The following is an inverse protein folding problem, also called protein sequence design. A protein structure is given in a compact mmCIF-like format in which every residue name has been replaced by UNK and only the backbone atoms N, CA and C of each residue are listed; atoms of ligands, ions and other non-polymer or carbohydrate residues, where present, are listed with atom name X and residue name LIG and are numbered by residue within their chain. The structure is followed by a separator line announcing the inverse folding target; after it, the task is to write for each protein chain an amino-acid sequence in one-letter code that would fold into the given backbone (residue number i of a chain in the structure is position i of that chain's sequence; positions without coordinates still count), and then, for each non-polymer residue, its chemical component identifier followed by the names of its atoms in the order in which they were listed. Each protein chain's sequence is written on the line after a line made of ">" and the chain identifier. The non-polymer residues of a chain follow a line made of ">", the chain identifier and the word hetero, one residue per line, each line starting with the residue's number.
data_IF_623590952089
#
_entry.id   IF_623590952089
#
_cell.length_a   1.000
_cell.length_b   1.000
_cell.length_c   1.000
_cell.angle_alpha   90.00
_cell.angle_beta   90.00
_cell.angle_gamma   90.00
#
_symmetry.space_group_name_H-M   'P 1'
#
loop_
_entity.id
_entity.type
_entity.pdbx_description
1 polymer ?
#
# COMPACT_ATOMS: atom_id res chain seq x y z
N UNK A 1 -28.81 -36.14 65.17
CA UNK A 1 -30.49 -36.94 65.37
C UNK A 1 -30.83 -36.78 64.43
N UNK A 2 -30.71 -38.43 64.26
CA UNK A 2 -31.24 -39.46 63.27
C UNK A 2 -33.03 -39.12 63.37
N UNK A 3 -33.15 -39.96 61.65
CA UNK A 3 -34.51 -40.65 61.25
C UNK A 3 -35.62 -39.65 60.75
N UNK A 4 -35.43 -40.66 59.31
CA UNK A 4 -36.17 -42.53 59.34
C UNK A 4 -36.56 -42.33 57.77
N UNK A 5 -36.47 -43.58 57.37
CA UNK A 5 -37.51 -44.67 56.49
C UNK A 5 -37.86 -43.68 55.52
N UNK A 6 -38.57 -45.04 54.55
CA UNK A 6 -38.54 -46.48 54.16
C UNK A 6 -37.84 -46.67 52.73
N UNK A 7 -37.21 -47.48 52.70
CA UNK A 7 -37.54 -49.20 52.70
C UNK A 7 -38.58 -50.07 51.54
N UNK A 8 -38.23 -50.66 50.74
CA UNK A 8 -38.62 -51.46 50.60
C UNK A 8 -38.11 -52.77 49.42
N UNK A 9 -38.15 -53.78 50.48
CA UNK A 9 -37.09 -54.88 50.51
C UNK A 9 -38.15 -56.01 49.34
N UNK A 10 -37.40 -57.54 49.12
CA UNK A 10 -37.88 -58.78 48.71
C UNK A 10 -38.60 -59.21 47.35
N UNK A 11 -37.80 -59.90 46.66
CA UNK A 11 -38.59 -60.71 47.10
C UNK A 11 -37.73 -62.37 46.06
N UNK A 12 -37.82 -63.60 46.49
CA UNK A 12 -37.34 -64.40 46.02
C UNK A 12 -37.20 -65.56 45.20
N UNK A 13 -36.13 -66.40 44.76
CA UNK A 13 -36.60 -67.69 44.33
C UNK A 13 -35.90 -67.68 42.98
N UNK A 14 -35.32 -69.02 42.60
CA UNK A 14 -35.11 -70.12 41.21
C UNK A 14 -33.92 -70.12 41.00
N UNK A 15 -32.56 -70.70 41.47
CA UNK A 15 -32.22 -72.01 41.14
C UNK A 15 -31.93 -72.49 39.96
N UNK A 16 -30.75 -73.06 39.49
CA UNK A 16 -30.04 -74.07 39.15
C UNK A 16 -30.82 -74.23 37.48
N UNK A 17 -30.27 -74.54 36.40
CA UNK A 17 -29.26 -75.41 35.84
C UNK A 17 -29.04 -75.24 34.79
N UNK A 18 -27.93 -75.16 33.83
CA UNK A 18 -26.98 -76.05 33.37
C UNK A 18 -26.20 -75.78 32.22
N UNK A 19 -25.46 -75.96 31.98
CA UNK A 19 -23.77 -76.13 31.01
C UNK A 19 -24.27 -76.03 29.24
N UNK A 20 -23.36 -75.75 28.62
CA UNK A 20 -22.89 -76.36 27.56
C UNK A 20 -23.55 -75.57 26.36
N UNK A 21 -23.51 -74.94 25.31
CA UNK A 21 -22.79 -75.22 24.06
C UNK A 21 -22.60 -73.63 23.11
N UNK A 22 -21.03 -73.91 23.25
CA UNK A 22 -20.09 -73.50 21.65
C UNK A 22 -20.65 -72.28 21.01
N UNK A 23 -20.05 -71.34 20.98
CA UNK A 23 -20.10 -69.99 19.95
C UNK A 23 -18.62 -69.57 19.65
N UNK A 24 -18.10 -70.06 18.40
CA UNK A 24 -16.77 -69.54 18.00
C UNK A 24 -16.52 -67.99 18.69
N UNK A 25 -14.99 -67.78 18.85
CA UNK A 25 -14.41 -66.63 18.67
C UNK A 25 -14.61 -65.92 17.47
N UNK A 26 -15.65 -64.72 17.48
CA UNK A 26 -15.20 -63.86 16.22
C UNK A 26 -14.16 -63.20 15.98
N UNK A 27 -13.48 -63.90 15.16
CA UNK A 27 -11.77 -63.37 15.14
C UNK A 27 -11.92 -62.08 14.36
N UNK A 28 -11.52 -60.85 14.82
CA UNK A 28 -11.21 -59.87 14.94
C UNK A 28 -9.94 -59.88 14.02
N UNK A 29 -10.04 -59.69 12.93
CA UNK A 29 -8.87 -59.69 11.83
C UNK A 29 -8.16 -58.03 12.44
N UNK A 30 -7.46 -57.90 13.30
CA UNK A 30 -6.41 -56.51 13.29
C UNK A 30 -5.85 -56.14 11.91
N UNK A 31 -6.36 -55.43 11.05
CA UNK A 31 -6.10 -55.06 10.08
C UNK A 31 -5.09 -53.81 10.55
N UNK A 32 -4.05 -54.27 10.39
CA UNK A 32 -2.70 -53.62 10.60
C UNK A 32 -2.59 -52.66 9.26
N UNK A 33 -3.03 -51.84 9.03
CA UNK A 33 -3.12 -50.93 8.18
C UNK A 33 -1.70 -50.14 8.33
N UNK A 34 -0.90 -50.30 7.04
CA UNK A 34 0.70 -49.92 6.83
C UNK A 34 0.66 -48.25 7.06
N UNK A 35 0.48 -48.11 8.73
CA UNK A 35 0.34 -46.51 8.25
C UNK A 35 1.69 -45.90 8.06
N UNK A 36 2.90 -46.41 8.28
CA UNK A 36 4.26 -45.97 8.27
C UNK A 36 4.69 -45.84 6.77
N UNK A 37 3.91 -46.52 5.40
CA UNK A 37 4.54 -46.14 4.32
C UNK A 37 3.78 -44.82 3.53
N UNK A 38 2.52 -44.51 4.35
CA UNK A 38 1.36 -43.73 3.81
C UNK A 38 1.76 -42.13 4.12
N UNK A 39 2.62 -42.39 5.51
CA UNK A 39 3.20 -40.97 6.21
C UNK A 39 4.38 -40.55 5.73
N UNK A 40 4.97 -41.66 5.48
CA UNK A 40 6.73 -41.52 4.80
C UNK A 40 6.64 -40.98 3.44
N UNK A 41 5.25 -41.19 2.24
CA UNK A 41 5.14 -40.44 1.20
C UNK A 41 4.52 -39.18 1.30
N UNK A 42 3.87 -38.94 2.50
CA UNK A 42 3.31 -37.50 3.04
C UNK A 42 4.14 -36.70 3.00
N UNK A 43 5.02 -36.96 3.92
CA UNK A 43 6.30 -36.46 4.03
C UNK A 43 7.80 -35.78 2.95
N UNK A 44 7.67 -36.62 2.01
CA UNK A 44 8.54 -36.81 0.97
C UNK A 44 7.87 -35.66 0.08
N UNK A 45 6.48 -35.64 -0.19
CA UNK A 45 5.83 -34.67 -0.88
C UNK A 45 5.85 -33.80 -0.42
N UNK A 46 5.75 -33.48 0.98
CA UNK A 46 6.00 -31.86 1.49
C UNK A 46 7.65 -31.44 1.57
N UNK A 47 8.42 -32.26 1.71
CA UNK A 47 10.02 -31.78 1.62
C UNK A 47 9.88 -31.30 -0.28
N UNK A 48 9.22 -32.03 -0.56
CA UNK A 48 9.60 -31.92 -2.47
C UNK A 48 8.65 -30.53 -2.39
N UNK A 49 7.74 -30.32 -2.14
CA UNK A 49 6.83 -28.71 -2.23
C UNK A 49 7.58 -27.63 -1.68
N UNK A 50 7.73 -27.87 -0.03
CA UNK A 50 8.87 -26.99 0.30
C UNK A 50 10.45 -26.56 -0.70
N UNK A 51 11.02 -27.62 -1.42
CA UNK A 51 12.21 -27.50 -2.21
C UNK A 51 11.82 -26.64 -3.23
N UNK A 52 10.59 -26.70 -3.79
CA UNK A 52 9.76 -26.34 -5.14
C UNK A 52 9.73 -24.49 -4.46
N UNK A 53 8.93 -24.79 -3.38
CA UNK A 53 8.53 -23.10 -3.01
C UNK A 53 9.82 -22.39 -2.92
N UNK A 54 10.95 -22.67 -2.12
CA UNK A 54 12.17 -22.38 -1.88
C UNK A 54 13.17 -22.08 -3.51
N UNK A 55 13.04 -22.53 -4.77
CA UNK A 55 13.69 -22.50 -5.32
C UNK A 55 12.67 -21.51 -6.42
N UNK A 56 11.58 -21.33 -6.31
CA UNK A 56 10.72 -20.52 -6.56
C UNK A 56 10.80 -18.94 -6.02
N UNK A 57 11.10 -19.04 -4.59
CA UNK A 57 11.09 -17.83 -4.15
C UNK A 57 12.63 -17.60 -4.23
N UNK A 58 13.79 -18.10 -4.13
CA UNK A 58 15.21 -17.81 -4.88
C UNK A 58 15.05 -17.33 -6.26
N UNK A 59 14.84 -17.71 -7.28
CA UNK A 59 14.43 -17.28 -8.15
C UNK A 59 13.50 -15.96 -8.11
N UNK A 60 12.57 -15.50 -7.55
CA UNK A 60 11.81 -14.32 -7.60
C UNK A 60 12.91 -13.41 -6.73
N UNK A 61 13.69 -13.82 -5.95
CA UNK A 61 14.95 -12.89 -4.80
C UNK A 61 15.98 -12.42 -6.20
N UNK A 62 16.25 -13.25 -6.93
CA UNK A 62 17.27 -12.90 -7.97
C UNK A 62 16.35 -12.12 -9.07
N UNK A 63 15.51 -12.42 -9.23
CA UNK A 63 14.93 -11.75 -10.79
C UNK A 63 14.85 -10.52 -9.73
N UNK A 64 13.97 -10.08 -8.58
CA UNK A 64 13.74 -8.57 -7.97
C UNK A 64 15.18 -7.80 -7.61
N UNK A 65 16.23 -8.79 -7.46
CA UNK A 65 17.71 -8.12 -7.10
C UNK A 65 18.27 -7.36 -8.30
N UNK A 66 17.54 -8.33 -9.38
CA UNK A 66 17.96 -8.18 -11.25
C UNK A 66 17.81 -6.80 -11.33
N UNK A 67 16.69 -6.71 -11.20
CA UNK A 67 15.42 -5.61 -11.54
C UNK A 67 16.28 -4.45 -10.66
N UNK A 68 16.10 -4.19 -9.55
CA UNK A 68 16.72 -3.39 -8.46
C UNK A 68 17.91 -2.59 -8.97
N UNK A 69 18.97 -3.17 -9.48
CA UNK A 69 20.27 -3.23 -10.15
C UNK A 69 20.15 -2.70 -11.03
N UNK A 70 19.27 -2.93 -12.60
CA UNK A 70 19.01 -2.32 -13.67
C UNK A 70 18.28 -1.23 -13.37
N UNK A 71 17.44 -0.99 -12.27
CA UNK A 71 17.00 0.42 -11.75
C UNK A 71 17.72 1.54 -11.71
N UNK A 72 18.67 0.84 -10.63
CA UNK A 72 19.78 1.90 -9.64
C UNK A 72 20.93 2.31 -11.09
N UNK A 73 20.69 1.63 -11.76
CA UNK A 73 21.71 2.06 -13.24
C UNK A 73 21.27 2.58 -14.30
N UNK A 74 19.70 2.39 -14.37
CA UNK A 74 19.09 3.63 -15.11
C UNK A 74 19.18 5.33 -15.10
N UNK A 75 20.01 5.82 -16.41
CA UNK A 75 20.16 7.11 -16.23
C UNK A 75 19.24 7.46 -16.89
N UNK A 76 18.93 8.69 -16.04
CA UNK A 76 17.41 9.58 -16.63
C UNK A 76 17.52 10.13 -17.88
N UNK A 77 16.48 10.09 -19.10
CA UNK A 77 16.85 11.10 -19.65
C UNK A 77 16.55 12.92 -20.11
N UNK A 78 17.84 13.12 -19.91
CA UNK A 78 17.84 14.42 -19.49
C UNK A 78 17.67 15.30 -20.52
N UNK A 79 16.73 16.73 -20.35
CA UNK A 79 17.12 17.69 -21.72
C UNK A 79 18.37 17.98 -21.76
N UNK A 80 18.45 18.14 -23.46
CA UNK A 80 19.60 18.76 -23.73
C UNK A 80 20.21 19.88 -23.13
N UNK A 81 20.11 20.53 -22.95
CA UNK A 81 20.81 21.48 -21.73
C UNK A 81 20.91 21.39 -20.79
N UNK A 82 20.20 20.64 -19.94
CA UNK A 82 20.67 20.33 -18.83
C UNK A 82 22.06 18.50 -18.72
N UNK A 83 22.07 17.71 -19.71
CA UNK A 83 23.64 16.87 -20.08
C UNK A 83 24.65 17.60 -20.17
N UNK A 84 24.11 19.12 -20.45
CA UNK A 84 25.83 19.80 -20.64
C UNK A 84 26.15 20.39 -19.44
N UNK A 85 24.99 20.78 -18.61
CA UNK A 85 24.86 21.65 -17.15
C UNK A 85 25.60 20.70 -16.14
N UNK A 86 26.50 21.11 -15.30
CA UNK A 86 26.54 20.28 -14.16
C UNK A 86 25.31 20.30 -12.56
N UNK A 87 24.43 20.88 -13.40
CA UNK A 87 23.33 21.34 -12.29
C UNK A 87 22.46 20.29 -12.13
N UNK A 88 22.53 18.68 -12.64
CA UNK A 88 21.81 17.41 -12.66
C UNK A 88 22.80 16.70 -11.41
N UNK A 89 22.74 16.38 -10.37
CA UNK A 89 23.04 15.08 -9.12
C UNK A 89 22.25 14.56 -8.80
N UNK A 90 22.55 13.15 -8.97
CA UNK A 90 21.67 12.52 -8.15
C UNK A 90 22.15 12.08 -6.77
N UNK A 91 20.76 12.06 -6.19
CA UNK A 91 21.24 11.89 -4.46
C UNK A 91 19.79 11.18 -4.16
N UNK A 92 20.55 10.22 -3.12
CA UNK A 92 19.47 9.23 -2.75
C UNK A 92 18.98 9.33 -1.17
N UNK A 93 17.99 9.74 -1.02
CA UNK A 93 17.16 9.79 0.41
C UNK A 93 16.08 9.33 0.63
N UNK A 94 15.77 9.18 1.66
CA UNK A 94 14.81 8.51 2.72
C UNK A 94 13.37 9.60 2.96
N UNK A 95 12.07 9.21 2.33
CA UNK A 95 11.44 10.36 2.05
C UNK A 95 10.73 9.94 3.15
N UNK A 96 10.36 10.54 4.37
CA UNK A 96 9.04 10.21 5.57
C UNK A 96 7.93 10.77 5.08
N UNK A 97 6.95 9.43 4.84
CA UNK A 97 5.52 9.02 4.45
C UNK A 97 4.99 9.90 5.63
N UNK A 98 5.26 10.39 6.56
CA UNK A 98 4.85 10.59 7.77
C UNK A 98 3.79 12.46 7.44
N UNK A 99 2.46 12.43 7.00
CA UNK A 99 2.07 13.57 6.53
C UNK A 99 1.67 14.35 8.18
N UNK A 100 1.81 13.89 9.55
CA UNK A 100 1.60 14.22 10.77
C UNK A 100 3.04 15.39 10.78
N UNK A 101 2.56 16.62 10.98
CA UNK A 101 3.63 17.54 11.52
C UNK A 101 4.39 18.19 10.32
N UNK A 102 3.83 17.86 9.06
CA UNK A 102 3.97 19.40 8.11
C UNK A 102 3.89 20.62 8.18
N UNK A 103 4.10 21.57 7.74
CA UNK A 103 3.76 22.86 7.73
C UNK A 103 2.55 23.10 6.90
N UNK A 104 2.22 22.24 6.11
CA UNK A 104 1.70 22.06 5.00
C UNK A 104 -0.08 21.18 5.29
N UNK A 105 -0.11 20.65 6.16
CA UNK A 105 -1.19 20.44 6.88
C UNK A 105 -1.69 20.62 8.09
N UNK A 106 -3.29 20.37 8.42
CA UNK A 106 -3.79 21.44 9.71
C UNK A 106 -4.90 22.28 9.27
N UNK A 107 -5.59 22.59 10.34
CA UNK A 107 -6.74 23.35 10.04
C UNK A 107 -6.28 25.19 9.30
N UNK A 108 -7.25 26.19 8.91
CA UNK A 108 -6.60 27.40 8.72
C UNK A 108 -5.86 28.12 9.50
N UNK A 109 -4.79 28.90 8.87
CA UNK A 109 -4.05 29.71 9.92
C UNK A 109 -3.35 30.63 9.02
N UNK A 110 -2.82 31.95 9.40
CA UNK A 110 -1.86 32.16 8.25
C UNK A 110 -0.25 31.70 8.45
N UNK A 111 0.55 30.75 9.45
CA UNK A 111 1.38 30.15 9.24
C UNK A 111 1.24 29.39 7.94
N UNK A 112 0.23 28.35 7.92
CA UNK A 112 -0.07 27.15 7.12
C UNK A 112 0.02 28.18 5.82
N UNK A 113 -1.04 28.70 5.60
CA UNK A 113 -0.99 29.65 4.43
C UNK A 113 0.19 30.47 3.64
N UNK A 114 0.78 30.89 4.57
CA UNK A 114 2.19 31.47 3.91
C UNK A 114 3.56 30.32 3.58
N UNK A 115 3.47 29.26 4.48
CA UNK A 115 3.78 27.72 3.78
C UNK A 115 3.66 27.13 2.51
N UNK A 116 1.86 27.45 2.35
CA UNK A 116 1.31 27.43 0.95
C UNK A 116 2.07 28.28 0.18
N UNK A 117 2.25 29.67 0.25
CA UNK A 117 1.98 30.47 -0.64
C UNK A 117 3.99 30.38 -0.84
N UNK A 118 4.57 30.65 -0.06
CA UNK A 118 5.88 30.04 -0.44
C UNK A 118 6.49 29.11 -0.58
N UNK A 119 5.60 27.95 -0.86
CA UNK A 119 5.81 26.72 -1.49
C UNK A 119 5.37 26.99 -3.24
N UNK A 120 4.61 28.01 -3.61
CA UNK A 120 4.03 28.15 -5.21
C UNK A 120 4.11 29.52 -5.47
N UNK A 121 4.76 30.42 -4.64
CA UNK A 121 5.79 31.46 -5.28
C UNK A 121 6.47 31.08 -6.50
N UNK A 122 7.14 31.90 -7.67
CA UNK A 122 8.15 32.20 -8.87
C UNK A 122 7.76 31.04 -9.26
N UNK A 123 7.08 30.19 -9.48
CA UNK A 123 6.82 28.57 -10.04
C UNK A 123 7.31 28.70 -11.79
N UNK A 124 7.35 30.16 -12.46
CA UNK A 124 8.06 30.32 -13.92
C UNK A 124 9.61 29.74 -13.65
N UNK A 125 9.77 29.10 -14.77
CA UNK A 125 11.50 28.39 -14.65
C UNK A 125 11.44 29.20 -15.78
N UNK A 126 13.02 29.48 -16.57
CA UNK A 126 13.82 29.44 -17.56
C UNK A 126 13.98 28.56 -18.35
N UNK A 127 13.62 27.92 -19.66
CA UNK A 127 13.85 26.97 -20.70
C UNK A 127 14.75 27.38 -21.65
N UNK A 128 15.81 26.43 -22.15
CA UNK A 128 16.07 26.35 -23.48
C UNK A 128 15.62 26.42 -24.76
N UNK A 129 15.94 26.69 -25.40
CA UNK A 129 15.21 26.56 -26.81
C UNK A 129 15.19 25.22 -27.56
N UNK A 130 16.52 24.71 -27.53
CA UNK A 130 17.07 23.29 -27.80
C UNK A 130 15.75 22.36 -27.18
N UNK A 131 15.40 22.55 -25.82
CA UNK A 131 14.80 21.73 -25.02
C UNK A 131 13.41 21.61 -25.35
N UNK A 132 12.75 22.91 -25.39
CA UNK A 132 11.54 22.87 -26.18
C UNK A 132 11.40 22.29 -27.75
N UNK A 133 12.58 22.59 -28.37
CA UNK A 133 12.80 21.92 -29.74
C UNK A 133 12.39 20.58 -29.61
N UNK A 134 12.94 19.91 -28.84
CA UNK A 134 13.36 18.78 -28.46
C UNK A 134 11.78 17.77 -28.72
N UNK A 135 11.00 18.71 -27.81
CA UNK A 135 9.69 18.32 -27.83
C UNK A 135 8.74 18.43 -28.85
N UNK A 136 9.32 19.66 -29.65
CA UNK A 136 8.28 20.19 -30.72
C UNK A 136 7.24 20.90 -29.62
N UNK A 137 7.74 22.10 -28.99
CA UNK A 137 6.67 23.18 -28.04
C UNK A 137 6.99 24.09 -28.45
N UNK A 138 6.17 24.92 -28.12
CA UNK A 138 6.56 26.27 -28.14
C UNK A 138 5.90 27.27 -26.82
N UNK A 139 6.59 28.39 -26.18
CA UNK A 139 6.71 29.27 -25.17
C UNK A 139 7.06 30.47 -25.53
N UNK A 140 6.87 31.32 -24.14
CA UNK A 140 6.53 32.92 -24.33
C UNK A 140 8.39 32.95 -24.18
N UNK A 141 8.78 34.00 -24.95
CA UNK A 141 10.28 34.44 -25.08
C UNK A 141 10.45 35.17 -24.06
N UNK A 142 11.34 35.42 -23.23
CA UNK A 142 11.64 36.17 -22.36
C UNK A 142 12.55 37.71 -22.42
N UNK A 143 12.26 38.65 -22.12
CA UNK A 143 12.17 39.66 -22.80
C UNK A 143 13.68 40.45 -22.59
N UNK A 144 14.31 40.02 -22.02
CA UNK A 144 15.66 39.70 -22.29
C UNK A 144 16.70 38.69 -23.21
N UNK A 145 15.70 38.19 -23.43
CA UNK A 145 16.61 37.20 -25.00
C UNK A 145 17.14 35.86 -24.45
N UNK A 146 17.66 35.58 -22.86
CA UNK A 146 17.81 34.57 -22.25
C UNK A 146 17.11 33.31 -22.21
N UNK A 147 15.91 33.13 -22.79
CA UNK A 147 14.96 31.90 -23.00
C UNK A 147 13.96 32.12 -23.31
N UNK A 148 13.16 30.68 -22.62
CA UNK A 148 11.84 30.98 -22.63
C UNK A 148 11.29 30.90 -21.37
N UNK A 149 9.95 31.44 -21.30
CA UNK A 149 9.28 31.10 -19.62
C UNK A 149 8.89 29.37 -19.88
N UNK A 150 8.75 29.10 -18.97
CA UNK A 150 7.93 27.65 -18.99
C UNK A 150 7.42 27.35 -17.31
N UNK A 151 6.61 26.40 -17.02
CA UNK A 151 6.02 26.27 -15.59
C UNK A 151 5.99 25.12 -15.11
N UNK A 152 6.74 24.15 -14.23
CA UNK A 152 6.64 22.57 -13.85
C UNK A 152 5.12 22.14 -13.52
N UNK A 153 4.95 21.04 -14.32
CA UNK A 153 3.32 20.57 -14.31
C UNK A 153 2.78 20.41 -12.95
N UNK A 154 3.80 20.31 -12.04
CA UNK A 154 3.57 19.96 -10.22
C UNK A 154 3.27 20.88 -9.77
N UNK A 155 3.45 22.10 -10.01
CA UNK A 155 3.26 23.56 -9.72
C UNK A 155 1.28 23.94 -9.42
N UNK A 156 0.49 23.12 -11.40
CA UNK A 156 -0.23 23.69 -11.39
C UNK A 156 -0.89 22.30 -10.31
N UNK A 157 -0.84 21.07 -10.24
CA UNK A 157 -1.40 20.43 -9.34
C UNK A 157 -1.33 20.68 -7.90
N UNK A 158 -0.11 21.62 -7.27
CA UNK A 158 -0.72 22.22 -6.11
C UNK A 158 -1.11 23.02 -6.02
N UNK A 159 -1.30 24.00 -7.12
CA UNK A 159 -2.01 25.35 -7.34
C UNK A 159 -3.71 24.44 -6.78
N UNK A 160 -4.47 23.47 -7.57
CA UNK A 160 -5.42 23.21 -7.56
C UNK A 160 -5.85 22.64 -6.15
N UNK A 161 -5.22 21.95 -5.91
CA UNK A 161 -4.77 20.82 -4.49
C UNK A 161 -5.47 22.07 -3.20
N UNK A 162 -4.30 23.75 -3.59
CA UNK A 162 -4.39 24.41 -2.36
C UNK A 162 -5.90 25.01 -2.28
N UNK A 163 -6.65 25.02 -3.74
CA UNK A 163 -7.91 25.54 -3.81
C UNK A 163 -8.99 24.61 -3.32
N UNK A 164 -8.91 23.48 -3.53
CA UNK A 164 -9.45 22.51 -2.74
C UNK A 164 -9.28 22.46 -1.37
N UNK A 165 -8.04 22.57 -1.29
CA UNK A 165 -8.50 22.98 0.62
C UNK A 165 -9.02 24.27 0.69
N UNK A 166 -8.88 25.19 0.40
CA UNK A 166 -9.11 26.39 0.55
C UNK A 166 -11.13 26.33 0.57
N UNK A 167 -11.43 25.58 -0.57
CA UNK A 167 -12.95 24.94 -0.48
C UNK A 167 -13.59 24.63 0.76
N UNK A 168 -12.45 23.02 1.35
CA UNK A 168 -12.95 22.46 2.51
C UNK A 168 -13.52 23.50 3.20
N UNK A 169 -12.53 24.79 3.96
CA UNK A 169 -12.17 25.35 4.84
C UNK A 169 -13.09 26.94 4.05
N UNK A 170 -14.53 26.87 3.01
CA UNK A 170 -15.04 28.05 2.46
C UNK A 170 -15.45 29.16 3.84
N UNK A 171 -15.19 28.57 4.76
CA UNK A 171 -16.54 29.31 6.06
C UNK A 171 -15.16 30.58 6.03
N UNK A 172 -14.24 29.66 6.98
CA UNK A 172 -12.93 30.24 7.55
C UNK A 172 -12.72 31.28 6.31
N UNK A 173 -12.46 30.80 4.79
CA UNK A 173 -11.94 31.62 4.01
C UNK A 173 -12.45 32.60 3.08
N UNK A 174 -13.63 32.58 3.32
CA UNK A 174 -14.86 33.29 2.67
C UNK A 174 -15.89 34.12 3.68
N UNK A 175 -16.06 33.73 4.62
CA UNK A 175 -17.17 34.42 5.39
C UNK A 175 -16.69 36.34 5.32
N UNK A 176 -15.76 36.65 4.99
CA UNK A 176 -15.60 38.15 4.69
C UNK A 176 -15.66 38.28 2.82
N UNK A 177 -15.14 37.29 2.00
CA UNK A 177 -15.00 37.26 0.83
C UNK A 177 -16.55 37.46 0.10
N UNK A 178 -16.52 38.08 -0.60
CA UNK A 178 -17.90 38.41 -1.43
C UNK A 178 -17.79 38.36 -2.89
N UNK A 179 -18.34 37.85 -3.51
CA UNK A 179 -18.37 38.06 -5.38
C UNK A 179 -17.34 37.15 -6.24
N UNK A 180 -16.17 38.10 -7.35
CA UNK A 180 -15.52 37.45 -7.75
C UNK A 180 -14.86 36.40 -7.22
N UNK A 181 -14.13 36.30 -5.93
CA UNK A 181 -12.84 35.57 -5.48
C UNK A 181 -13.39 33.93 -5.19
N UNK A 182 -14.84 34.10 -4.72
CA UNK A 182 -15.69 32.96 -4.29
C UNK A 182 -16.03 32.23 -5.38
N UNK A 183 -16.52 32.88 -6.53
CA UNK A 183 -17.10 32.57 -8.39
C UNK A 183 -16.01 32.05 -8.92
N UNK A 184 -14.64 32.26 -8.60
CA UNK A 184 -13.21 32.01 -9.27
C UNK A 184 -12.49 30.32 -8.86
N UNK A 185 -13.17 30.61 -7.36
CA UNK A 185 -12.41 29.00 -6.48
C UNK A 185 -13.52 27.90 -7.03
N UNK A 186 -15.18 28.52 -6.74
CA UNK A 186 -16.06 27.86 -7.46
C UNK A 186 -15.69 27.10 -8.79
N UNK A 187 -15.43 27.79 -9.76
CA UNK A 187 -14.89 26.90 -11.13
C UNK A 187 -13.62 26.55 -10.98
N UNK A 188 -12.70 26.82 -10.64
CA UNK A 188 -11.64 26.13 -10.21
C UNK A 188 -11.90 24.32 -9.79
N UNK A 189 -13.15 24.12 -8.64
CA UNK A 189 -13.40 23.46 -7.96
C UNK A 189 -14.36 22.49 -9.15
N UNK A 190 -15.32 23.05 -9.57
CA UNK A 190 -16.40 22.44 -10.81
C UNK A 190 -15.79 22.00 -11.92
N UNK A 191 -14.62 22.48 -12.72
CA UNK A 191 -13.81 22.15 -13.48
C UNK A 191 -13.15 20.92 -13.46
N UNK A 192 -13.37 20.23 -12.21
CA UNK A 192 -12.54 18.81 -11.57
C UNK A 192 -13.54 17.50 -11.53
N UNK A 193 -15.01 17.97 -11.86
CA UNK A 193 -15.88 16.69 -11.44
C UNK A 193 -16.77 16.54 -12.64
#
# INVERSE_FOLDING_TARGET
>A
MILYEEDEDCDASSVCTLSDNESKPFRVKAVRFNHNKSSRLVTIFAAIGYLIFGALYISLWVRFKRLESKVRTLEPELFPSLTRSPAFRRDSRTFPLTVARTPFTGIPGPELDQAWHDLLKDTTIRVAKEDLDYYNVTSLPLADGSGFASEIFMTHELHCLKKVRQWIYKESYFEHVQGLARNELERHVRMLS
#
